data_IF_723135516579
#
_entry.id   IF_723135516579
#
_cell.length_a   1.000
_cell.length_b   1.000
_cell.length_c   1.000
_cell.angle_alpha   90.00
_cell.angle_beta   90.00
_cell.angle_gamma   90.00
#
_symmetry.space_group_name_H-M   'P 1'
#
loop_
_entity.id
_entity.type
_entity.pdbx_description
1 polymer ?
#
# COMPACT_ATOMS: atom_id res chain seq x y z
N UNK A 1 -12.93 -33.64 3.10
CA UNK A 1 -12.44 -33.39 1.97
C UNK A 1 -12.89 -31.87 1.69
N UNK A 2 -11.59 -31.37 1.92
CA UNK A 2 -12.20 -29.52 0.90
C UNK A 2 -11.62 -29.97 -0.36
N UNK A 3 -12.95 -29.25 -1.35
CA UNK A 3 -12.84 -29.95 -2.53
C UNK A 3 -12.47 -28.54 -3.66
N UNK A 4 -11.92 -27.88 -2.89
CA UNK A 4 -11.69 -26.23 -3.36
C UNK A 4 -10.11 -26.46 -3.88
N UNK A 5 -10.17 -25.90 -5.25
CA UNK A 5 -8.70 -25.44 -6.09
C UNK A 5 -8.53 -24.05 -5.26
N UNK A 6 -7.05 -23.92 -5.25
CA UNK A 6 -6.46 -22.65 -4.94
C UNK A 6 -6.47 -21.87 -6.08
N UNK A 7 -7.50 -20.63 -5.85
CA UNK A 7 -7.11 -20.05 -6.90
C UNK A 7 -6.54 -18.94 -7.09
N UNK A 8 -5.84 -18.17 -5.82
CA UNK A 8 -5.28 -16.86 -5.46
C UNK A 8 -4.14 -16.90 -4.12
N UNK A 9 -3.20 -16.09 -4.55
CA UNK A 9 -2.78 -15.65 -3.17
C UNK A 9 -3.17 -14.26 -2.19
N UNK A 10 -3.58 -14.39 -1.48
CA UNK A 10 -3.66 -13.31 -0.66
C UNK A 10 -3.02 -12.28 -0.33
N UNK A 11 -2.70 -11.33 -1.00
CA UNK A 11 -1.32 -10.05 -0.66
C UNK A 11 -1.32 -9.75 0.87
N UNK A 12 -2.67 -9.85 1.65
CA UNK A 12 -3.15 -9.10 2.45
C UNK A 12 -2.48 -10.02 4.19
N UNK A 13 -2.65 -11.30 4.03
CA UNK A 13 -2.45 -12.12 5.16
C UNK A 13 -1.32 -12.89 4.58
N UNK A 14 -0.84 -12.96 3.07
CA UNK A 14 0.22 -14.21 2.75
C UNK A 14 -0.59 -15.61 3.04
N UNK A 15 -1.71 -15.77 3.12
CA UNK A 15 -2.75 -16.75 2.81
C UNK A 15 -3.21 -17.19 1.50
N UNK A 16 -3.18 -18.73 1.16
CA UNK A 16 -4.03 -19.14 -0.15
C UNK A 16 -5.19 -19.19 -0.02
N UNK A 17 -6.08 -18.42 -1.36
CA UNK A 17 -7.22 -18.43 -1.22
C UNK A 17 -7.72 -19.76 -2.60
N UNK A 18 -8.73 -20.55 -1.02
CA UNK A 18 -9.24 -21.26 -2.26
C UNK A 18 -10.86 -20.88 -2.63
N UNK A 19 -11.31 -21.71 -3.66
CA UNK A 19 -12.53 -21.74 -4.33
C UNK A 19 -13.44 -21.36 -3.48
N UNK A 20 -13.50 -22.14 -2.47
CA UNK A 20 -14.74 -22.12 -1.73
C UNK A 20 -14.98 -21.52 -0.63
N UNK A 21 -13.88 -20.39 -0.33
CA UNK A 21 -13.74 -19.25 0.96
C UNK A 21 -14.44 -17.94 -0.18
N UNK A 22 -14.79 -17.38 0.81
CA UNK A 22 -15.38 -15.91 0.74
C UNK A 22 -14.48 -15.03 -0.10
N UNK A 23 -14.15 -14.94 -1.02
CA UNK A 23 -13.43 -13.66 -1.58
C UNK A 23 -13.82 -12.49 -2.30
N UNK A 24 -12.98 -11.21 -2.26
CA UNK A 24 -13.21 -10.49 -3.05
C UNK A 24 -12.25 -9.90 -3.89
N UNK A 25 -12.64 -8.78 -4.98
CA UNK A 25 -11.27 -8.32 -6.40
C UNK A 25 -11.28 -6.59 -5.33
N UNK A 26 -10.22 -6.59 -4.82
CA UNK A 26 -9.56 -5.72 -4.73
C UNK A 26 -8.16 -4.74 -5.25
N UNK A 27 -8.40 -3.64 -6.33
CA UNK A 27 -6.79 -3.06 -7.12
C UNK A 27 -6.71 -4.09 -8.20
N UNK A 28 -7.97 -4.83 -9.03
CA UNK A 28 -7.58 -6.12 -9.66
C UNK A 28 -6.77 -7.56 -8.91
N UNK A 29 -7.06 -7.48 -7.80
CA UNK A 29 -6.19 -8.74 -7.11
C UNK A 29 -7.55 -9.43 -6.38
N UNK A 30 -7.59 -10.75 -6.29
CA UNK A 30 -7.87 -11.04 -5.57
C UNK A 30 -7.12 -11.39 -4.28
N UNK A 31 -8.33 -10.75 -2.81
CA UNK A 31 -8.39 -11.24 -1.24
C UNK A 31 -8.96 -11.54 -0.69
N UNK A 32 -9.25 -12.44 0.75
CA UNK A 32 -9.93 -12.79 1.19
C UNK A 32 -11.31 -11.37 1.59
N UNK A 33 -12.27 -12.11 1.43
CA UNK A 33 -13.30 -11.09 2.00
C UNK A 33 -12.58 -10.86 3.60
N UNK A 34 -12.52 -11.10 4.61
CA UNK A 34 -12.25 -10.65 5.79
C UNK A 34 -10.65 -9.75 5.72
N UNK A 35 -10.31 -9.45 4.82
CA UNK A 35 -9.07 -8.94 4.58
C UNK A 35 -9.47 -8.13 3.83
N UNK A 36 -10.41 -7.40 3.17
CA UNK A 36 -11.16 -6.03 2.63
C UNK A 36 -10.71 -4.72 3.57
N UNK A 37 -11.20 -4.91 4.84
CA UNK A 37 -10.91 -3.90 6.42
C UNK A 37 -8.98 -3.72 6.00
N UNK A 38 -8.77 -4.55 6.45
CA UNK A 38 -7.09 -4.07 6.43
C UNK A 38 -6.27 -3.69 4.75
N UNK A 39 -7.24 -4.50 3.63
CA UNK A 39 -6.20 -3.58 2.22
C UNK A 39 -6.56 -2.38 2.11
N UNK A 40 -7.81 -1.67 2.47
CA UNK A 40 -8.56 -0.71 2.45
C UNK A 40 -7.36 0.79 3.52
N UNK A 41 -7.15 0.16 4.72
CA UNK A 41 -6.54 0.79 5.41
C UNK A 41 -5.00 0.65 5.29
N UNK A 42 -4.31 -0.45 5.02
CA UNK A 42 -3.43 -0.21 3.92
C UNK A 42 -2.96 1.28 2.44
N UNK A 43 -4.33 1.00 1.77
CA UNK A 43 -4.05 1.90 0.77
C UNK A 43 -4.20 3.62 1.54
N UNK A 44 -5.25 3.64 2.40
CA UNK A 44 -5.32 4.92 3.35
C UNK A 44 -3.95 5.07 3.60
N UNK A 45 -3.19 4.32 4.49
CA UNK A 45 -1.57 4.29 4.86
C UNK A 45 -0.72 4.82 3.72
N UNK A 46 -0.85 4.19 2.59
CA UNK A 46 0.19 4.63 1.17
C UNK A 46 -0.23 5.98 0.82
N UNK A 47 -1.57 6.26 0.77
CA UNK A 47 -1.97 7.84 0.77
C UNK A 47 -0.65 8.55 1.28
N UNK A 48 -1.05 8.33 3.05
CA UNK A 48 -0.46 9.29 3.44
C UNK A 48 0.83 9.42 3.50
N UNK A 49 1.56 8.22 3.32
CA UNK A 49 2.83 8.33 3.39
C UNK A 49 3.46 9.03 2.29
N UNK A 50 2.83 9.06 1.30
CA UNK A 50 2.81 9.46 -0.50
C UNK A 50 2.86 10.73 -0.30
N UNK A 51 1.70 11.58 0.97
CA UNK A 51 1.72 13.03 1.11
C UNK A 51 2.73 13.59 1.86
N UNK A 52 3.11 12.79 2.52
CA UNK A 52 4.26 12.85 3.62
C UNK A 52 5.99 12.88 2.99
N UNK A 53 6.22 12.03 2.12
CA UNK A 53 7.32 11.76 0.97
C UNK A 53 7.24 13.66 0.29
N UNK A 54 6.16 13.51 -0.34
CA UNK A 54 6.17 15.35 -1.02
C UNK A 54 6.41 16.25 -0.29
N UNK A 55 5.99 16.20 1.00
CA UNK A 55 6.29 17.25 1.45
C UNK A 55 7.83 17.63 2.36
N UNK A 56 8.29 16.42 2.43
CA UNK A 56 9.81 15.92 3.21
C UNK A 56 10.67 16.39 1.65
N UNK A 57 10.33 16.06 0.51
CA UNK A 57 11.18 16.48 -0.65
C UNK A 57 11.07 17.94 -0.71
N UNK A 58 9.64 18.91 -0.40
CA UNK A 58 10.07 20.08 -0.47
C UNK A 58 10.56 21.11 0.14
N UNK A 59 10.96 19.97 1.41
CA UNK A 59 11.64 20.67 2.68
C UNK A 59 13.01 20.60 2.30
N UNK A 60 13.31 19.64 2.25
CA UNK A 60 14.73 19.45 1.46
C UNK A 60 15.32 20.20 0.32
N UNK A 61 14.43 20.25 -1.03
CA UNK A 61 14.47 21.31 -1.78
C UNK A 61 14.71 22.68 -1.21
N UNK A 62 14.10 23.11 -0.21
CA UNK A 62 14.00 24.54 0.26
C UNK A 62 15.53 24.63 0.92
N UNK A 63 16.00 24.10 1.61
CA UNK A 63 16.98 23.95 2.87
C UNK A 63 18.25 23.77 2.03
N UNK A 64 18.03 23.12 0.36
CA UNK A 64 19.17 22.89 -0.27
C UNK A 64 19.54 24.18 -0.50
N UNK A 65 18.37 24.77 -1.70
CA UNK A 65 18.35 25.96 -1.74
C UNK A 65 19.01 26.81 -0.80
N UNK A 66 18.48 27.38 0.34
CA UNK A 66 19.11 28.43 1.37
C UNK A 66 20.60 28.04 1.61
N UNK A 67 21.15 26.95 2.03
CA UNK A 67 22.60 26.68 2.18
C UNK A 67 23.36 26.72 0.70
N UNK A 68 22.89 26.76 -0.38
CA UNK A 68 23.43 27.14 -1.47
C UNK A 68 23.46 28.64 -1.50
N UNK A 69 22.56 29.43 -1.08
CA UNK A 69 22.14 30.84 -1.34
C UNK A 69 23.08 31.67 -0.28
N UNK A 70 23.56 30.92 1.00
CA UNK A 70 24.40 30.98 1.85
C UNK A 70 25.95 30.95 1.64
N UNK A 71 26.17 29.84 0.82
CA UNK A 71 27.71 29.41 0.45
C UNK A 71 28.09 30.55 -0.47
N UNK A 72 27.31 31.19 -1.55
CA UNK A 72 27.29 32.05 -2.63
C UNK A 72 27.07 33.15 -2.35
N UNK A 73 26.71 34.02 -1.35
CA UNK A 73 26.81 35.30 -0.74
C UNK A 73 27.73 35.56 0.38
#
# INVERSE_FOLDING_TARGET
>A
MASGCIIADCWVCEELIWEDEPWEIVNDELIHESCVGKATNTHKQIIKLKEQMRRLENKVRKLEKEERDRING
#
